data_IF_363330245358
#
_entry.id   IF_363330245358
#
_cell.length_a   1.000
_cell.length_b   1.000
_cell.length_c   1.000
_cell.angle_alpha   90.00
_cell.angle_beta   90.00
_cell.angle_gamma   90.00
#
_symmetry.space_group_name_H-M   'P 1'
#
loop_
_entity.id
_entity.type
_entity.pdbx_description
1 polymer ?
#
# COMPACT_ATOMS: atom_id res chain seq x y z
N UNK A 1 -14.70 -10.29 -25.46
CA UNK A 1 -14.72 -10.92 -26.03
C UNK A 1 -14.27 -9.97 -27.62
N UNK A 2 -13.17 -9.66 -28.07
CA UNK A 2 -13.18 -8.50 -28.96
C UNK A 2 -13.64 -9.11 -29.94
N UNK A 3 -14.00 -8.01 -30.70
CA UNK A 3 -14.99 -8.06 -31.98
C UNK A 3 -13.87 -7.50 -33.16
N UNK A 4 -12.72 -6.82 -32.96
CA UNK A 4 -11.62 -6.62 -33.72
C UNK A 4 -11.26 -7.80 -34.38
N UNK A 5 -11.31 -7.62 -36.12
CA UNK A 5 -10.64 -9.08 -36.98
C UNK A 5 -9.70 -8.09 -37.62
N UNK A 6 -8.67 -9.52 -38.02
CA UNK A 6 -7.46 -8.47 -39.30
C UNK A 6 -8.03 -8.13 -40.39
N UNK A 7 -7.38 -6.80 -40.68
CA UNK A 7 -7.85 -6.18 -41.79
C UNK A 7 -8.93 -5.39 -42.11
N UNK A 8 -9.58 -5.50 -40.89
CA UNK A 8 -11.07 -4.33 -40.58
C UNK A 8 -10.73 -3.36 -40.61
N UNK A 9 -11.42 -2.24 -41.68
CA UNK A 9 -11.74 -0.69 -41.21
C UNK A 9 -12.06 -0.01 -39.87
N UNK A 10 -11.64 0.19 -38.84
CA UNK A 10 -12.32 0.71 -37.88
C UNK A 10 -12.14 2.42 -37.43
N UNK A 11 -13.81 2.34 -37.28
CA UNK A 11 -13.74 4.18 -36.93
C UNK A 11 -12.61 4.19 -35.32
N UNK A 12 -12.31 5.71 -35.02
CA UNK A 12 -11.75 5.96 -33.63
C UNK A 12 -12.67 5.81 -32.39
N UNK A 13 -13.95 5.94 -32.73
CA UNK A 13 -14.94 5.38 -31.63
C UNK A 13 -15.45 4.19 -31.50
N UNK A 14 -15.28 3.28 -32.42
CA UNK A 14 -15.36 1.80 -32.66
C UNK A 14 -14.40 1.57 -31.59
N UNK A 15 -12.63 1.65 -32.05
CA UNK A 15 -11.80 1.27 -31.19
C UNK A 15 -11.90 1.74 -30.07
N UNK A 16 -12.70 3.20 -29.40
CA UNK A 16 -12.29 3.43 -28.08
C UNK A 16 -13.38 2.85 -26.79
N UNK A 17 -15.02 2.22 -27.88
CA UNK A 17 -15.70 1.52 -27.22
C UNK A 17 -15.53 0.08 -26.85
N UNK A 18 -14.58 -0.48 -27.73
CA UNK A 18 -13.90 -1.83 -27.75
C UNK A 18 -12.77 -1.83 -26.40
N UNK A 19 -12.19 -0.74 -26.32
CA UNK A 19 -10.89 -0.49 -25.01
C UNK A 19 -11.93 0.09 -23.79
N UNK A 20 -12.75 0.56 -23.99
CA UNK A 20 -13.74 0.64 -22.45
C UNK A 20 -14.27 -1.06 -22.18
N UNK A 21 -14.80 -1.66 -23.28
CA UNK A 21 -15.30 -2.65 -22.87
C UNK A 21 -14.27 -3.92 -22.21
N UNK A 22 -13.20 -3.72 -22.95
CA UNK A 22 -12.01 -4.77 -22.47
C UNK A 22 -12.00 -3.93 -20.87
N UNK A 23 -11.61 -2.72 -20.47
CA UNK A 23 -11.03 -1.65 -19.34
C UNK A 23 -11.99 -2.78 -18.49
N UNK A 24 -13.58 -2.75 -18.96
CA UNK A 24 -14.39 -2.58 -17.59
C UNK A 24 -14.79 -4.40 -17.39
N UNK A 25 -14.06 -5.43 -18.18
CA UNK A 25 -13.95 -6.40 -18.17
C UNK A 25 -13.24 -6.96 -17.08
N UNK A 26 -12.36 -5.93 -16.32
CA UNK A 26 -11.51 -5.86 -15.13
C UNK A 26 -10.34 -6.95 -15.11
N UNK A 27 -10.31 -7.69 -16.53
CA UNK A 27 -8.98 -8.36 -17.02
C UNK A 27 -7.71 -8.04 -16.80
N UNK A 28 -7.73 -7.03 -17.28
CA UNK A 28 -6.38 -5.98 -17.31
C UNK A 28 -6.01 -5.04 -15.95
N UNK A 29 -7.02 -4.65 -15.18
CA UNK A 29 -6.32 -4.57 -13.60
C UNK A 29 -5.93 -5.60 -12.95
N UNK A 30 -6.72 -6.50 -12.77
CA UNK A 30 -6.87 -8.04 -12.21
C UNK A 30 -5.41 -8.48 -12.18
N UNK A 31 -4.66 -8.77 -13.47
CA UNK A 31 -3.14 -9.00 -13.97
C UNK A 31 -1.99 -8.36 -13.71
N UNK A 32 -2.02 -6.96 -13.49
CA UNK A 32 -1.33 -5.97 -13.26
C UNK A 32 -1.05 -6.11 -11.50
N UNK A 33 -2.51 -6.01 -10.66
CA UNK A 33 -2.41 -6.17 -9.70
C UNK A 33 -1.45 -7.60 -8.77
N UNK A 34 -2.27 -8.73 -9.16
CA UNK A 34 -1.85 -10.02 -9.28
C UNK A 34 -0.07 -9.96 -9.26
N UNK A 35 0.18 -9.04 -10.60
CA UNK A 35 2.01 -9.03 -10.44
C UNK A 35 2.63 -8.23 -9.22
N UNK A 36 1.71 -7.49 -9.26
CA UNK A 36 1.78 -6.02 -7.50
C UNK A 36 2.17 -6.97 -6.46
N UNK A 37 1.44 -7.73 -5.78
CA UNK A 37 0.61 -8.63 -5.21
C UNK A 37 1.83 -9.91 -4.83
N UNK A 38 2.67 -10.42 -6.45
CA UNK A 38 3.57 -11.44 -5.96
C UNK A 38 4.80 -10.60 -6.33
N UNK A 39 5.09 -9.53 -6.38
CA UNK A 39 5.99 -8.99 -6.31
C UNK A 39 6.50 -8.26 -4.51
N UNK A 40 5.44 -7.72 -4.21
CA UNK A 40 5.34 -7.45 -3.14
C UNK A 40 5.52 -7.62 -1.61
N UNK A 41 6.34 -7.77 -0.87
CA UNK A 41 6.64 -8.41 0.66
C UNK A 41 5.50 -8.65 1.13
N UNK A 42 5.50 -10.13 2.40
CA UNK A 42 3.96 -10.17 3.00
C UNK A 42 3.97 -8.66 3.80
N UNK A 43 2.74 -8.35 4.15
CA UNK A 43 3.01 -7.31 5.20
C UNK A 43 2.63 -7.93 6.44
N UNK A 44 3.31 -7.05 7.51
CA UNK A 44 3.40 -7.32 8.85
C UNK A 44 2.31 -7.26 9.58
N UNK A 45 0.77 -7.11 9.01
CA UNK A 45 -0.57 -7.19 9.43
C UNK A 45 -0.47 -8.51 9.26
N UNK A 46 -1.08 -9.00 10.65
CA UNK A 46 -1.62 -10.30 11.04
C UNK A 46 -3.06 -10.70 10.24
N UNK A 47 -2.93 -12.04 10.19
CA UNK A 47 -4.36 -12.72 9.65
C UNK A 47 -5.50 -12.35 10.18
N UNK A 48 -5.61 -12.43 11.41
CA UNK A 48 -6.34 -11.89 12.34
C UNK A 48 -6.95 -10.06 12.13
N UNK A 49 -6.59 -9.24 12.27
CA UNK A 49 -6.65 -8.24 11.65
C UNK A 49 -7.49 -8.09 10.28
N UNK A 50 -7.11 -8.58 9.33
CA UNK A 50 -7.43 -9.43 7.70
C UNK A 50 -8.76 -9.76 8.07
N UNK A 51 -9.20 -10.45 8.55
CA UNK A 51 -10.39 -11.44 9.51
C UNK A 51 -11.55 -10.02 9.59
N UNK A 52 -10.71 -9.70 10.41
CA UNK A 52 -11.53 -8.42 11.11
C UNK A 52 -12.28 -7.51 10.06
N UNK A 53 -11.03 -7.26 9.15
CA UNK A 53 -11.60 -5.86 8.28
C UNK A 53 -12.29 -7.08 7.07
N UNK A 54 -12.30 -7.92 6.57
CA UNK A 54 -13.31 -8.95 6.29
C UNK A 54 -14.46 -8.99 6.37
N UNK A 55 -14.66 -8.99 7.49
CA UNK A 55 -15.87 -9.31 8.39
C UNK A 55 -16.26 -7.84 8.58
N UNK A 56 -15.97 -6.82 8.59
CA UNK A 56 -16.66 -5.46 8.34
C UNK A 56 -17.30 -5.24 6.72
N UNK A 57 -16.53 -6.08 6.06
CA UNK A 57 -17.06 -5.77 4.96
C UNK A 57 -18.16 -6.82 4.08
N UNK A 58 -18.19 -7.78 4.86
CA UNK A 58 -19.11 -9.04 4.61
C UNK A 58 -20.58 -8.53 4.86
N UNK A 59 -20.28 -7.40 6.60
CA UNK A 59 -21.49 -7.11 7.32
C UNK A 59 -22.04 -5.65 6.62
N UNK A 60 -21.04 -5.02 6.11
CA UNK A 60 -21.70 -4.06 5.44
C UNK A 60 -23.04 -3.96 3.79
N UNK A 61 -21.90 -5.26 3.57
CA UNK A 61 -22.94 -5.50 1.79
C UNK A 61 -22.58 -4.45 0.88
N UNK A 62 -21.52 -3.32 1.07
CA UNK A 62 -21.96 -2.07 -0.20
C UNK A 62 -20.45 -1.57 0.79
N UNK A 63 -19.59 -1.00 -0.02
CA UNK A 63 -18.24 -0.19 0.12
C UNK A 63 -18.51 0.96 0.23
N UNK A 64 -18.54 1.84 1.50
CA UNK A 64 -18.80 3.29 1.77
C UNK A 64 -17.69 4.01 1.82
N UNK A 65 -17.52 5.12 1.90
CA UNK A 65 -16.49 6.11 2.03
C UNK A 65 -16.25 5.97 3.74
N UNK A 66 -17.31 6.15 4.56
CA UNK A 66 -17.23 5.55 5.99
C UNK A 66 -16.80 4.34 6.30
N UNK A 67 -16.93 3.27 5.67
CA UNK A 67 -16.88 2.20 5.71
C UNK A 67 -15.39 1.99 5.74
N UNK A 68 -14.42 2.39 4.83
CA UNK A 68 -12.89 2.71 4.50
C UNK A 68 -12.59 3.46 5.09
N UNK A 69 -12.78 4.71 5.82
CA UNK A 69 -12.66 5.31 7.14
C UNK A 69 -12.29 4.06 8.39
N UNK A 70 -13.23 3.75 8.83
CA UNK A 70 -13.33 3.04 10.03
C UNK A 70 -11.90 1.62 9.67
N UNK A 71 -12.05 0.95 8.54
CA UNK A 71 -10.80 0.14 7.88
C UNK A 71 -9.79 0.52 8.31
N UNK A 72 -9.58 1.97 7.68
CA UNK A 72 -8.27 2.62 7.64
C UNK A 72 -7.96 2.66 9.33
N UNK A 73 -8.93 3.49 9.93
CA UNK A 73 -8.25 3.99 11.59
C UNK A 73 -7.99 2.47 12.35
N UNK A 74 -8.74 1.19 11.73
CA UNK A 74 -8.57 0.17 12.55
C UNK A 74 -7.11 -0.80 12.30
N UNK A 75 -6.54 -0.55 11.00
CA UNK A 75 -5.34 -0.77 10.51
C UNK A 75 -4.66 0.07 11.02
N UNK A 76 -4.27 1.13 10.82
CA UNK A 76 -3.71 2.02 11.65
C UNK A 76 -3.35 1.78 12.37
N UNK A 77 -4.32 2.07 13.41
CA UNK A 77 -4.61 1.81 14.99
C UNK A 77 -3.67 0.44 15.45
N UNK A 78 -3.86 -0.56 14.70
CA UNK A 78 -2.91 -2.14 14.95
C UNK A 78 -1.68 -1.46 14.73
N UNK A 79 -0.95 -1.03 13.73
CA UNK A 79 0.52 -0.19 13.60
C UNK A 79 0.93 0.09 14.60
N UNK A 80 0.08 1.23 15.28
CA UNK A 80 0.65 1.97 16.30
C UNK A 80 0.93 1.53 17.22
N UNK A 81 -0.29 0.70 17.45
CA UNK A 81 -0.60 -0.18 18.92
C UNK A 81 1.00 -1.27 18.91
N UNK A 82 1.44 -1.51 18.14
CA UNK A 82 2.77 -1.97 17.60
C UNK A 82 3.78 -1.86 17.75
N UNK A 83 3.93 -0.45 17.84
CA UNK A 83 5.19 0.69 17.37
C UNK A 83 5.74 0.88 16.75
N UNK A 84 4.58 0.73 15.29
CA UNK A 84 5.25 1.38 14.11
C UNK A 84 4.42 2.51 13.63
N UNK A 85 4.96 3.77 14.53
CA UNK A 85 4.45 4.95 14.32
C UNK A 85 4.41 5.47 12.85
N UNK A 86 5.32 5.01 11.94
CA UNK A 86 5.34 5.35 10.44
C UNK A 86 4.63 4.81 9.38
N UNK A 87 3.49 3.82 10.20
CA UNK A 87 3.13 3.49 9.28
C UNK A 87 1.13 4.25 8.93
N UNK A 88 0.91 4.01 7.64
CA UNK A 88 0.00 4.32 7.18
C UNK A 88 -0.49 3.80 5.62
N UNK A 89 -2.13 4.21 5.46
CA UNK A 89 -2.48 3.35 4.95
C UNK A 89 -2.75 4.49 4.00
N UNK A 90 -2.17 3.82 2.72
CA UNK A 90 -1.68 5.42 1.34
C UNK A 90 -3.03 5.45 0.51
N UNK A 91 -3.72 4.24 0.27
CA UNK A 91 -4.60 3.90 -0.92
C UNK A 91 -5.94 2.91 -0.66
N UNK A 92 -7.06 2.73 -0.84
CA UNK A 92 -7.72 1.66 -1.35
C UNK A 92 -7.95 1.86 -2.87
N UNK A 93 -7.34 0.45 -3.08
CA UNK A 93 -7.69 0.69 -4.59
C UNK A 93 -8.88 -0.76 -4.69
N UNK A 94 -9.57 -1.18 -6.38
CA UNK A 94 -10.61 -1.97 -6.62
C UNK A 94 -11.52 -1.99 -6.38
N UNK A 95 -12.23 -0.73 -5.89
CA UNK A 95 -13.32 -0.37 -5.17
C UNK A 95 -14.32 -0.71 -5.93
N UNK A 96 -14.16 -1.09 -7.09
CA UNK A 96 -15.44 -1.25 -8.95
C UNK A 96 -15.50 -2.92 -8.78
N UNK A 97 -14.47 -3.35 -8.37
CA UNK A 97 -14.69 -5.33 -7.75
C UNK A 97 -14.86 -5.59 -6.77
N UNK A 98 -15.48 -6.75 -6.82
CA UNK A 98 -15.84 -7.84 -5.39
C UNK A 98 -14.47 -7.45 -4.28
N UNK A 99 -13.45 -6.69 -4.49
CA UNK A 99 -12.37 -7.18 -4.08
C UNK A 99 -12.20 -5.84 -3.63
N UNK A 100 -11.43 -5.33 -2.50
CA UNK A 100 -10.89 -4.05 -1.79
C UNK A 100 -9.56 -4.63 -1.30
N UNK A 101 -8.40 -3.61 -2.24
CA UNK A 101 -7.24 -3.82 -1.81
C UNK A 101 -6.86 -2.78 -0.86
N UNK A 102 -6.25 -2.71 0.41
CA UNK A 102 -5.58 -1.59 1.12
C UNK A 102 -4.20 -1.45 0.90
N UNK A 103 -3.94 0.07 0.55
CA UNK A 103 -2.42 -0.57 0.44
C UNK A 103 -1.96 0.30 1.43
N UNK A 104 -0.54 0.03 2.03
CA UNK A 104 -0.30 0.81 3.18
C UNK A 104 1.20 0.27 3.22
N UNK A 105 1.87 1.34 3.57
CA UNK A 105 2.94 1.76 4.15
C UNK A 105 3.75 1.54 5.26
N UNK A 106 4.38 0.61 6.15
CA UNK A 106 4.67 0.17 7.22
C UNK A 106 5.88 0.86 8.04
N UNK A 107 6.47 1.38 7.13
CA UNK A 107 7.79 2.78 7.28
C UNK A 107 9.08 2.03 6.95
N UNK A 108 9.70 1.94 5.98
CA UNK A 108 10.47 1.13 5.79
C UNK A 108 11.40 1.76 5.86
N UNK A 109 12.91 1.80 6.05
CA UNK A 109 13.71 2.90 6.72
C UNK A 109 14.93 2.66 5.58
N UNK A 110 14.48 3.66 4.76
CA UNK A 110 15.86 3.98 3.72
C UNK A 110 17.10 4.20 4.15
N UNK A 111 17.24 4.85 4.93
CA UNK A 111 18.58 5.82 5.76
C UNK A 111 18.62 6.05 7.08
N UNK A 112 19.26 5.85 7.61
CA UNK A 112 20.05 5.85 8.70
C UNK A 112 21.19 7.29 8.35
N UNK A 113 20.54 8.52 9.45
CA UNK A 113 21.59 9.33 9.62
C UNK A 113 21.75 9.67 11.02
N UNK A 114 23.25 9.97 11.71
CA UNK A 114 23.63 10.10 12.47
C UNK A 114 24.05 11.76 12.74
N UNK A 115 23.43 12.52 13.57
CA UNK A 115 23.60 14.18 13.79
C UNK A 115 24.34 14.75 15.09
N UNK A 116 25.26 14.94 15.46
CA UNK A 116 25.77 15.86 16.26
C UNK A 116 25.24 17.03 16.79
N UNK A 117 24.96 17.41 17.58
CA UNK A 117 24.63 18.44 18.17
C UNK A 117 25.26 18.98 19.61
N UNK A 118 25.40 20.54 19.54
CA UNK A 118 25.71 21.12 20.73
C UNK A 118 24.59 21.34 21.93
N UNK A 119 24.99 22.27 23.06
CA UNK A 119 24.17 22.35 24.06
C UNK A 119 22.64 23.11 23.24
N UNK A 120 23.20 23.76 22.14
CA UNK A 120 22.40 24.88 21.89
C UNK A 120 21.75 24.15 20.96
N UNK A 121 21.69 23.04 20.36
CA UNK A 121 21.17 22.34 19.24
C UNK A 121 21.59 22.98 17.70
N UNK A 122 22.89 23.16 17.47
CA UNK A 122 23.97 23.56 16.65
C UNK A 122 24.60 22.79 16.07
N UNK A 123 24.06 21.93 14.52
CA UNK A 123 25.54 21.11 14.29
C UNK A 123 26.64 20.96 14.51
N UNK A 124 27.44 20.05 15.22
CA UNK A 124 28.49 20.55 15.41
C UNK A 124 29.45 19.07 14.95
N UNK A 125 30.92 19.18 15.46
CA UNK A 125 31.57 17.87 14.50
C UNK A 125 31.57 16.61 15.42
N UNK A 126 31.09 15.76 15.21
CA UNK A 126 31.36 14.08 16.26
C UNK A 126 32.78 13.62 16.33
N UNK A 127 33.19 13.96 17.46
CA UNK A 127 34.52 13.34 17.90
C UNK A 127 34.42 11.84 18.18
N UNK A 128 33.20 11.42 18.46
CA UNK A 128 32.60 10.12 19.06
C UNK A 128 32.85 9.14 17.65
N UNK A 129 34.03 8.16 18.24
CA UNK A 129 33.89 6.79 16.94
C UNK A 129 32.10 6.21 16.78
N UNK A 130 31.84 6.36 15.15
CA UNK A 130 30.61 5.96 14.95
C UNK A 130 30.20 4.35 15.41
N UNK A 131 31.27 3.61 15.08
CA UNK A 131 31.30 2.31 16.05
C UNK A 131 30.13 2.38 17.36
N UNK A 132 30.97 3.46 18.13
CA UNK A 132 30.38 3.03 19.82
C UNK A 132 28.66 3.72 19.40
N UNK A 133 28.50 4.41 18.57
CA UNK A 133 27.15 4.80 18.53
C UNK A 133 26.35 3.51 17.51
N UNK A 134 27.00 2.73 16.45
CA UNK A 134 26.31 1.76 15.75
C UNK A 134 26.36 0.56 16.28
N UNK A 135 27.33 0.33 17.57
CA UNK A 135 26.75 -0.96 18.21
C UNK A 135 25.45 -0.93 19.40
N UNK A 136 25.13 -0.07 19.61
CA UNK A 136 24.00 0.15 20.52
C UNK A 136 22.80 0.00 19.64
N UNK A 137 22.92 0.29 17.87
CA UNK A 137 21.51 0.33 17.46
C UNK A 137 21.13 -1.35 17.43
N UNK A 138 19.70 -1.43 16.69
CA UNK A 138 19.71 -2.89 16.57
C UNK A 138 20.32 -3.09 15.39
N UNK A 139 20.53 -4.56 14.78
CA UNK A 139 20.93 -4.88 13.77
C UNK A 139 20.28 -5.12 12.62
N UNK A 140 19.47 -5.26 12.64
CA UNK A 140 18.12 -5.21 12.10
C UNK A 140 17.74 -3.98 11.53
N UNK A 141 18.23 -2.83 11.55
CA UNK A 141 18.32 -1.36 10.46
C UNK A 141 19.44 -1.87 9.20
#
# INVERSE_FOLDING_TARGET
MVSLRPGGVYTKAQLQKELETLASCGMFERRDYRRRIERSRPCLLPVTVQREVMQMLREQGRVTARLLQRIRDRVQKWYHDEGYACAQVVNFGNLNTREVVCEVVEGDITQLAIQFQDKLGNVCEGNTKLGVIRRELPKQL
#
